data_IF_688047692374
#
_entry.id   IF_688047692374
#
_cell.length_a   1.000
_cell.length_b   1.000
_cell.length_c   1.000
_cell.angle_alpha   90.00
_cell.angle_beta   90.00
_cell.angle_gamma   90.00
#
_symmetry.space_group_name_H-M   'P 1'
#
loop_
_entity.id
_entity.type
_entity.pdbx_description
1 polymer ?
#
# COMPACT_ATOMS: atom_id res chain seq x y z
N UNK A 1 8.07 -57.12 -26.11
CA UNK A 1 8.89 -56.60 -24.76
C UNK A 1 8.49 -54.89 -24.44
N UNK A 2 7.69 -55.05 -23.33
CA UNK A 2 7.78 -53.35 -22.86
C UNK A 2 7.26 -52.35 -23.39
N UNK A 3 6.94 -51.01 -22.99
CA UNK A 3 5.99 -50.90 -21.99
C UNK A 3 5.60 -49.39 -21.90
N UNK A 4 4.29 -49.29 -21.74
CA UNK A 4 4.20 -47.72 -21.31
C UNK A 4 4.85 -47.21 -20.28
N UNK A 5 4.36 -45.74 -20.41
CA UNK A 5 5.36 -44.83 -19.38
C UNK A 5 4.69 -43.13 -19.86
N UNK A 6 3.14 -43.47 -19.19
CA UNK A 6 2.56 -41.70 -18.99
C UNK A 6 3.29 -41.74 -17.65
N UNK A 7 4.06 -40.50 -17.66
CA UNK A 7 4.39 -39.55 -16.01
C UNK A 7 3.96 -38.21 -16.65
N UNK A 8 3.19 -37.60 -15.94
CA UNK A 8 2.15 -37.41 -14.76
C UNK A 8 3.12 -36.40 -13.83
N UNK A 9 2.12 -35.16 -14.08
CA UNK A 9 2.14 -33.99 -12.93
C UNK A 9 3.52 -33.53 -12.31
N UNK A 10 3.22 -31.64 -12.73
CA UNK A 10 3.16 -30.52 -11.48
C UNK A 10 4.02 -30.42 -10.83
N UNK A 11 4.56 -29.49 -10.85
CA UNK A 11 4.81 -28.72 -9.73
C UNK A 11 4.85 -27.41 -9.47
N UNK A 12 3.59 -27.16 -9.22
CA UNK A 12 3.46 -25.38 -8.98
C UNK A 12 4.69 -24.40 -8.18
N UNK A 13 5.02 -23.84 -8.91
CA UNK A 13 6.40 -22.61 -8.52
C UNK A 13 5.07 -21.89 -7.63
N UNK A 14 5.23 -22.02 -6.82
CA UNK A 14 4.47 -21.41 -5.41
C UNK A 14 5.95 -19.85 -5.58
N UNK A 15 5.91 -19.25 -6.24
CA UNK A 15 6.63 -17.91 -6.71
C UNK A 15 6.49 -16.75 -5.36
N UNK A 16 7.46 -17.13 -4.38
CA UNK A 16 7.13 -16.49 -3.17
C UNK A 16 8.28 -15.69 -3.60
N UNK A 17 7.78 -14.35 -3.82
CA UNK A 17 8.23 -13.29 -4.36
C UNK A 17 9.71 -12.93 -3.48
N UNK A 18 10.54 -13.37 -3.59
CA UNK A 18 12.10 -13.66 -2.97
C UNK A 18 12.77 -12.28 -3.63
N UNK A 19 12.54 -11.27 -3.46
CA UNK A 19 13.04 -10.03 -3.74
C UNK A 19 14.65 -10.16 -3.07
N UNK A 20 15.74 -9.63 -3.64
CA UNK A 20 17.05 -9.32 -3.27
C UNK A 20 16.89 -8.95 -1.90
N UNK A 21 17.36 -8.71 -0.90
CA UNK A 21 17.43 -7.84 0.20
C UNK A 21 18.44 -6.31 -0.33
N UNK A 22 19.07 -6.59 -1.46
CA UNK A 22 19.72 -5.90 -1.99
C UNK A 22 19.48 -4.50 -2.74
N UNK A 23 18.17 -4.27 -2.73
CA UNK A 23 17.73 -3.01 -3.51
C UNK A 23 17.83 -1.80 -2.75
N UNK A 24 19.10 -1.28 -3.18
CA UNK A 24 19.84 0.49 -2.19
C UNK A 24 18.82 0.96 -2.74
N UNK A 25 17.98 1.53 -1.42
CA UNK A 25 16.77 2.29 -1.56
C UNK A 25 16.90 3.87 -1.91
N UNK A 26 18.98 4.69 -2.29
CA UNK A 26 18.43 5.38 -2.42
C UNK A 26 18.72 5.12 -3.91
N UNK A 27 19.19 4.35 -4.88
CA UNK A 27 19.48 4.02 -6.32
C UNK A 27 18.29 3.44 -6.75
N UNK A 28 17.16 3.03 -5.97
CA UNK A 28 16.33 2.48 -7.07
C UNK A 28 14.86 3.41 -6.68
N UNK A 29 14.79 4.18 -6.48
CA UNK A 29 13.36 5.03 -6.06
C UNK A 29 13.33 6.58 -6.97
N UNK A 30 12.54 6.97 -7.59
CA UNK A 30 12.66 8.50 -8.39
C UNK A 30 12.87 9.21 -6.94
N UNK A 31 13.48 10.00 -6.99
CA UNK A 31 13.97 11.73 -5.99
C UNK A 31 12.87 12.42 -7.14
N UNK A 32 12.13 13.39 -6.01
CA UNK A 32 11.67 15.00 -6.84
C UNK A 32 10.19 14.60 -6.26
N UNK A 33 8.97 15.84 -6.47
CA UNK A 33 7.54 15.51 -6.19
C UNK A 33 6.59 14.43 -6.52
N UNK A 34 6.25 14.38 -5.67
CA UNK A 34 4.59 13.38 -6.26
C UNK A 34 4.36 13.38 -7.59
N UNK A 35 4.13 12.46 -8.25
CA UNK A 35 4.03 13.58 -9.88
C UNK A 35 1.54 13.24 -9.71
N UNK A 36 1.27 12.45 -9.41
CA UNK A 36 -0.34 12.29 -8.92
C UNK A 36 -0.70 12.69 -8.00
N UNK A 37 -0.38 13.49 -7.36
CA UNK A 37 -1.52 14.45 -6.27
C UNK A 37 -2.06 14.55 -6.59
N UNK A 38 -3.59 14.28 -6.46
CA UNK A 38 -4.99 14.89 -6.51
C UNK A 38 -5.14 16.35 -6.33
N UNK A 39 -5.87 17.11 -6.76
CA UNK A 39 -5.70 18.50 -7.18
C UNK A 39 -6.46 18.85 -5.41
N UNK A 40 -6.50 19.86 -5.43
CA UNK A 40 -7.17 20.48 -3.65
C UNK A 40 -8.56 20.31 -4.36
N UNK A 41 -8.88 20.69 -5.49
CA UNK A 41 -10.96 20.43 -5.95
C UNK A 41 -11.04 18.94 -5.59
N UNK A 42 -10.39 17.86 -6.12
CA UNK A 42 -10.60 16.84 -5.78
C UNK A 42 -10.73 16.32 -4.20
N UNK A 43 -9.66 16.95 -3.52
CA UNK A 43 -10.15 16.66 -1.99
C UNK A 43 -10.72 17.24 -1.61
N UNK A 44 -11.21 18.38 -1.70
CA UNK A 44 -12.52 18.99 -1.24
C UNK A 44 -13.85 18.38 -1.39
N UNK A 45 -13.55 17.96 -2.40
CA UNK A 45 -15.28 17.08 -3.62
C UNK A 45 -14.83 15.46 -2.38
N UNK A 46 -14.18 14.91 -1.85
CA UNK A 46 -13.31 13.83 -1.79
C UNK A 46 -13.86 13.98 0.17
N UNK A 47 -14.42 14.75 0.43
CA UNK A 47 -13.85 14.97 1.90
C UNK A 47 -15.39 15.46 1.96
N UNK A 48 -16.03 15.86 1.22
CA UNK A 48 -17.40 16.53 1.12
C UNK A 48 -18.57 15.31 1.17
N UNK A 49 -17.97 14.10 0.33
CA UNK A 49 -18.46 12.65 0.47
C UNK A 49 -18.69 12.00 1.54
N UNK A 50 -17.73 12.17 2.10
CA UNK A 50 -17.99 11.39 3.58
C UNK A 50 -17.32 9.58 3.34
N UNK A 51 -17.36 9.54 2.10
CA UNK A 51 -16.44 7.83 1.74
C UNK A 51 -14.91 7.61 2.21
N UNK A 52 -15.21 6.73 3.14
CA UNK A 52 -14.15 6.16 3.89
C UNK A 52 -13.16 5.62 2.72
N UNK A 53 -13.84 5.01 2.05
CA UNK A 53 -12.91 3.81 1.20
C UNK A 53 -12.29 4.86 -0.09
N UNK A 54 -12.85 5.87 -0.40
CA UNK A 54 -12.37 7.06 -1.27
C UNK A 54 -11.38 8.01 -0.82
N UNK A 55 -10.89 7.56 0.55
CA UNK A 55 -10.24 7.78 1.17
C UNK A 55 -8.89 7.09 1.01
N UNK A 56 -8.96 5.86 1.31
CA UNK A 56 -8.07 4.87 1.06
C UNK A 56 -7.59 4.97 -0.13
N UNK A 57 -8.61 4.89 -1.09
CA UNK A 57 -8.00 4.63 -2.55
C UNK A 57 -6.97 5.83 -2.89
N UNK A 58 -7.54 7.17 -2.81
CA UNK A 58 -6.66 8.31 -2.94
C UNK A 58 -5.04 7.95 -1.66
N UNK A 59 -5.26 7.45 -1.07
CA UNK A 59 -3.67 7.26 -0.06
C UNK A 59 -3.24 6.12 -1.14
N UNK A 60 -3.50 4.89 -1.54
CA UNK A 60 -3.05 4.00 -2.15
C UNK A 60 -2.15 4.09 -3.57
N UNK A 61 -3.11 5.16 -4.43
CA UNK A 61 -2.34 5.86 -5.80
C UNK A 61 -1.54 6.72 -5.29
N UNK A 62 -1.43 7.50 -4.14
CA UNK A 62 -0.12 8.10 -3.77
C UNK A 62 1.01 7.54 -3.74
N UNK A 63 0.90 6.47 -2.65
CA UNK A 63 2.05 5.36 -2.58
C UNK A 63 2.49 4.70 -3.34
N UNK A 64 1.57 4.51 -4.38
CA UNK A 64 2.00 3.54 -5.48
C UNK A 64 2.43 4.47 -6.43
N UNK A 65 2.59 5.52 -7.07
CA UNK A 65 2.79 6.37 -7.88
C UNK A 65 4.47 6.35 -6.91
N UNK A 66 5.05 6.66 -5.79
CA UNK A 66 6.19 6.69 -5.30
C UNK A 66 7.16 5.34 -5.30
N UNK A 67 6.30 3.66 -5.07
CA UNK A 67 6.97 3.08 -5.83
C UNK A 67 7.26 2.39 -7.33
N UNK A 68 6.91 4.18 -8.27
CA UNK A 68 7.32 3.04 -9.55
C UNK A 68 8.63 3.31 -9.53
N UNK A 69 8.91 1.79 -10.11
CA UNK A 69 10.62 1.64 -10.31
C UNK A 69 10.98 1.85 -11.93
N UNK A 70 10.43 2.58 -12.41
CA UNK A 70 10.78 3.46 -13.68
C UNK A 70 12.37 3.88 -13.54
N UNK A 71 12.82 4.48 -12.35
CA UNK A 71 14.47 4.76 -12.21
C UNK A 71 15.48 3.40 -12.21
N UNK A 72 14.82 2.26 -12.36
CA UNK A 72 16.08 1.02 -11.84
C UNK A 72 16.28 0.93 -13.36
N UNK A 73 17.82 0.45 -13.98
CA UNK A 73 18.17 -0.18 -15.22
C UNK A 73 17.31 -1.68 -15.75
N UNK A 74 17.82 -2.55 -13.85
CA UNK A 74 17.82 -3.76 -14.18
C UNK A 74 15.61 -4.00 -15.01
N UNK A 75 16.11 -5.06 -15.85
CA UNK A 75 14.44 -5.41 -16.39
C UNK A 75 14.09 -6.69 -15.67
N UNK A 76 15.11 -7.43 -15.03
CA UNK A 76 14.24 -8.12 -14.08
C UNK A 76 13.89 -7.73 -13.04
N UNK A 77 14.97 -7.11 -12.04
CA UNK A 77 14.62 -6.43 -10.98
C UNK A 77 13.16 -5.43 -11.12
N UNK A 78 12.74 -4.65 -11.98
CA UNK A 78 12.21 -4.05 -12.33
C UNK A 78 10.56 -4.15 -12.54
N UNK A 79 10.41 -5.80 -12.94
CA UNK A 79 9.17 -6.46 -13.20
C UNK A 79 8.88 -6.86 -12.06
N UNK A 80 9.85 -6.92 -11.37
CA UNK A 80 9.33 -7.87 -9.46
C UNK A 80 8.80 -6.82 -8.57
N UNK A 81 9.49 -5.99 -8.75
CA UNK A 81 9.07 -4.58 -8.12
C UNK A 81 7.56 -4.11 -8.88
N UNK A 82 7.34 -4.36 -10.16
CA UNK A 82 6.09 -3.88 -10.63
C UNK A 82 4.97 -5.12 -10.27
N UNK A 83 5.31 -6.23 -10.31
CA UNK A 83 4.55 -6.83 -9.97
C UNK A 83 4.33 -7.28 -7.82
N UNK A 84 5.42 -6.50 -7.48
CA UNK A 84 5.18 -6.59 -5.81
C UNK A 84 4.40 -5.35 -5.57
N UNK A 85 4.12 -4.41 -6.49
CA UNK A 85 3.36 -2.89 -5.96
C UNK A 85 2.38 -3.51 -6.75
N UNK A 86 1.65 -4.08 -7.46
CA UNK A 86 0.38 -4.32 -8.14
C UNK A 86 0.07 -5.39 -7.69
N UNK A 87 0.03 -6.06 -6.70
CA UNK A 87 -0.48 -7.18 -5.41
C UNK A 87 -1.14 -6.97 -4.34
N UNK A 88 -0.08 -5.41 -3.81
CA UNK A 88 -0.59 -4.56 -3.10
C UNK A 88 -1.51 -3.46 -3.18
N UNK A 89 -1.16 -2.68 -4.13
CA UNK A 89 -1.31 -1.09 -4.73
C UNK A 89 -1.93 -1.34 -5.95
N UNK A 90 -2.83 -2.10 -6.60
CA UNK A 90 -3.49 -2.12 -8.31
C UNK A 90 -4.04 -0.96 -8.56
N UNK A 91 -2.92 -0.83 -9.91
CA UNK A 91 -3.78 0.42 -10.42
C UNK A 91 -5.67 0.83 -10.65
N UNK A 92 -6.16 0.24 -10.48
CA UNK A 92 -7.32 0.68 -11.02
C UNK A 92 -8.44 0.51 -9.50
N UNK A 93 -8.99 1.41 -9.08
CA UNK A 93 -9.89 2.21 -7.84
C UNK A 93 -10.96 1.16 -7.64
N UNK A 94 -11.34 0.20 -8.57
CA UNK A 94 -12.50 -0.73 -8.29
C UNK A 94 -11.26 -1.63 -7.07
N UNK A 95 -10.72 -2.19 -7.92
CA UNK A 95 -9.32 -3.11 -7.33
C UNK A 95 -8.95 -2.88 -5.86
N UNK A 96 -8.51 -1.50 -6.09
CA UNK A 96 -8.11 -0.59 -4.51
C UNK A 96 -9.05 -1.10 -3.56
N UNK A 97 -10.31 -0.45 -4.01
CA UNK A 97 -11.41 -1.04 -2.67
C UNK A 97 -11.51 -2.46 -2.45
N UNK A 98 -11.49 -3.24 -3.64
CA UNK A 98 -11.29 -4.72 -3.37
C UNK A 98 -10.53 -5.44 -2.41
N UNK A 99 -9.26 -4.93 -2.30
CA UNK A 99 -8.14 -4.83 -1.65
C UNK A 99 -8.09 -3.95 0.10
N UNK A 100 -9.18 -3.09 0.06
CA UNK A 100 -9.20 -2.36 1.15
C UNK A 100 -10.45 -3.17 2.38
N UNK A 101 -11.01 -3.81 1.12
CA UNK A 101 -12.70 -4.63 1.99
C UNK A 101 -11.82 -6.17 2.14
N UNK A 102 -10.21 -6.77 1.74
CA UNK A 102 -10.00 -8.15 2.17
C UNK A 102 -9.32 -7.60 2.98
N UNK A 103 -8.36 -6.57 3.24
CA UNK A 103 -7.45 -6.08 4.12
C UNK A 103 -8.58 -6.05 5.81
N UNK A 104 -9.72 -5.37 5.73
CA UNK A 104 -10.73 -5.26 6.44
C UNK A 104 -11.55 -6.22 7.25
N UNK A 105 -11.46 -7.28 6.42
CA UNK A 105 -11.85 -8.51 6.60
C UNK A 105 -10.68 -9.75 7.50
N UNK A 106 -9.51 -9.41 6.97
CA UNK A 106 -8.25 -10.08 7.73
C UNK A 106 -8.02 -11.29 6.41
N UNK A 107 -8.91 -10.71 5.47
CA UNK A 107 -8.38 -12.40 3.89
C UNK A 107 -7.18 -11.93 3.41
N UNK A 108 -6.39 -11.07 3.59
CA UNK A 108 -5.15 -10.22 2.64
C UNK A 108 -4.00 -10.63 3.51
N UNK A 109 -3.94 -11.98 4.56
CA UNK A 109 -3.13 -12.21 5.00
C UNK A 109 -1.79 -12.70 4.13
N UNK A 110 -2.19 -13.17 2.52
CA UNK A 110 -1.37 -13.57 1.68
C UNK A 110 -0.46 -12.40 1.18
N UNK A 111 -0.66 -11.38 1.45
CA UNK A 111 -0.46 -10.31 0.96
C UNK A 111 0.67 -9.13 1.76
N UNK A 112 0.79 -9.94 3.33
CA UNK A 112 1.35 -9.37 4.01
C UNK A 112 2.89 -9.39 4.68
N UNK A 113 3.84 -10.12 3.73
CA UNK A 113 5.29 -9.82 3.36
C UNK A 113 5.40 -9.09 2.19
N UNK A 114 4.71 -9.08 1.22
CA UNK A 114 4.75 -8.20 -0.19
C UNK A 114 4.60 -6.45 0.60
N UNK A 115 3.43 -6.40 1.69
CA UNK A 115 3.45 -4.91 2.11
C UNK A 115 4.31 -4.66 3.10
N UNK A 116 4.61 -5.52 4.09
CA UNK A 116 6.38 -5.17 4.82
C UNK A 116 7.17 -5.02 4.05
N UNK A 117 7.44 -5.78 3.20
CA UNK A 117 8.99 -4.94 2.32
C UNK A 117 8.74 -3.69 1.91
N UNK A 118 7.46 -3.14 1.37
CA UNK A 118 7.27 -2.08 0.71
C UNK A 118 7.00 -1.45 2.01
N UNK A 119 6.48 -1.38 2.95
CA UNK A 119 6.76 -0.27 4.24
C UNK A 119 8.09 -0.34 5.10
N UNK A 120 9.16 -1.44 4.75
CA UNK A 120 10.64 -1.21 4.93
C UNK A 120 11.48 -0.39 3.66
N UNK A 121 10.61 -0.01 2.69
CA UNK A 121 11.70 0.30 1.66
C UNK A 121 10.93 1.69 1.57
N UNK A 122 9.81 2.19 2.18
CA UNK A 122 9.16 3.25 2.66
C UNK A 122 9.69 4.29 4.16
N UNK A 123 10.66 4.14 4.53
CA UNK A 123 11.19 4.30 5.70
C UNK A 123 12.18 4.92 5.13
N UNK A 124 13.23 4.85 4.40
CA UNK A 124 14.12 5.31 4.04
C UNK A 124 13.41 5.84 2.41
N UNK A 125 12.78 6.10 1.74
CA UNK A 125 12.30 6.74 0.84
C UNK A 125 12.41 8.30 0.68
N UNK A 126 12.85 8.68 -0.39
CA UNK A 126 13.22 9.84 -0.86
C UNK A 126 11.72 10.65 -0.65
N UNK A 127 10.69 10.01 -1.10
CA UNK A 127 9.79 10.76 -1.28
C UNK A 127 9.21 10.62 0.41
N UNK A 128 9.40 9.88 1.02
CA UNK A 128 8.77 10.15 2.71
C UNK A 128 7.75 11.18 3.10
N UNK A 129 9.34 12.29 3.32
CA UNK A 129 8.34 13.62 3.55
C UNK A 129 7.40 14.13 3.23
N UNK A 130 7.21 14.22 1.63
CA UNK A 130 5.81 14.66 0.92
C UNK A 130 4.86 13.40 0.72
N UNK A 131 4.88 12.31 0.88
CA UNK A 131 4.20 11.26 1.57
C UNK A 131 3.20 11.72 2.92
N UNK A 132 4.26 12.21 3.31
CA UNK A 132 3.68 12.15 5.11
C UNK A 132 2.93 14.01 4.95
N UNK A 133 3.12 14.89 4.29
CA UNK A 133 2.99 15.86 3.83
C UNK A 133 1.27 15.93 3.64
N UNK A 134 0.73 14.98 2.70
CA UNK A 134 0.26 14.53 1.91
C UNK A 134 -0.81 13.88 2.75
N UNK A 135 -0.32 12.95 3.49
CA UNK A 135 -1.38 12.17 4.23
C UNK A 135 -2.15 12.85 5.67
N UNK A 136 -0.98 13.74 5.98
CA UNK A 136 -1.22 14.93 7.30
C UNK A 136 -2.97 15.66 6.15
N UNK A 137 -2.45 16.23 4.95
CA UNK A 137 -3.66 16.93 4.62
C UNK A 137 -5.03 16.11 4.70
N UNK A 138 -4.89 14.75 4.42
CA UNK A 138 -6.06 13.88 4.24
C UNK A 138 -6.66 13.23 5.41
N UNK A 139 -5.81 13.01 6.39
CA UNK A 139 -6.21 12.61 7.77
C UNK A 139 -6.37 12.94 8.96
N UNK A 140 -5.80 14.53 9.36
CA UNK A 140 -5.78 15.55 10.31
C UNK A 140 -7.33 15.80 10.63
N UNK A 141 -8.06 15.73 9.50
CA UNK A 141 -9.33 16.68 9.53
C UNK A 141 -10.03 15.26 10.80
N UNK A 142 -11.16 15.67 11.58
CA UNK A 142 -11.74 14.85 12.66
C UNK A 142 -13.27 14.61 11.84
N UNK A 143 -12.94 13.37 11.30
CA UNK A 143 -14.32 13.41 10.46
C UNK A 143 -14.31 11.61 10.89
N UNK A 144 -15.97 11.18 10.51
CA UNK A 144 -16.23 10.03 10.96
C UNK A 144 -15.57 8.90 9.65
N UNK A 145 -15.80 9.16 8.24
CA UNK A 145 -14.62 8.68 7.35
C UNK A 145 -13.11 8.80 7.44
N UNK A 146 -12.49 9.43 8.41
CA UNK A 146 -11.00 9.29 8.47
C UNK A 146 -11.14 8.68 9.81
N UNK A 147 -12.03 8.91 10.90
CA UNK A 147 -11.93 7.23 11.87
C UNK A 147 -11.79 5.68 11.13
N UNK A 148 -12.90 5.97 10.55
CA UNK A 148 -13.42 4.78 9.63
C UNK A 148 -12.36 4.26 9.11
N UNK A 149 -11.83 4.77 8.05
CA UNK A 149 -10.25 4.11 7.21
C UNK A 149 -9.21 4.16 7.94
N UNK A 150 -8.96 4.85 9.11
CA UNK A 150 -7.51 4.57 9.50
C UNK A 150 -7.87 3.44 10.43
N UNK A 151 -8.77 2.24 10.59
CA UNK A 151 -9.07 1.50 11.46
C UNK A 151 -8.84 0.05 10.43
N UNK A 152 -8.61 0.20 8.87
CA UNK A 152 -8.52 -0.84 7.73
C UNK A 152 -6.84 -0.58 7.74
N UNK A 153 -6.73 -2.10 7.97
CA UNK A 153 -5.27 -2.36 8.47
C UNK A 153 -4.21 -2.12 7.32
N UNK A 154 -4.69 -2.25 6.47
CA UNK A 154 -3.75 -1.58 4.75
C UNK A 154 -3.20 -0.27 5.21
N UNK A 155 -4.37 0.61 5.51
CA UNK A 155 -4.34 1.99 5.84
C UNK A 155 -3.35 2.08 6.83
N UNK A 156 -3.70 1.80 8.17
CA UNK A 156 -3.23 1.64 9.52
C UNK A 156 -1.27 1.46 9.04
N UNK A 157 -0.96 0.59 8.41
CA UNK A 157 -0.01 -0.24 7.90
C UNK A 157 0.70 1.08 6.62
N UNK A 158 -0.01 2.00 5.95
CA UNK A 158 0.76 2.20 5.28
C UNK A 158 1.31 4.16 5.99
N UNK A 159 0.34 4.37 6.66
CA UNK A 159 0.03 5.18 7.27
C UNK A 159 1.86 5.05 8.72
N UNK A 160 2.12 4.06 9.11
CA UNK A 160 2.81 4.12 10.42
C UNK A 160 4.39 3.73 9.07
N UNK A 161 4.29 3.14 8.04
CA UNK A 161 5.24 3.03 6.97
C UNK A 161 6.23 4.77 6.79
N UNK A 162 5.12 5.80 6.57
CA UNK A 162 5.12 7.08 6.09
C UNK A 162 5.64 7.66 7.11
N UNK A 163 5.39 7.16 8.84
CA UNK A 163 5.59 8.12 9.49
C UNK A 163 4.67 8.78 10.77
N UNK A 164 3.45 8.32 10.04
CA UNK A 164 2.12 8.86 10.86
C UNK A 164 1.71 7.80 11.74
N UNK A 165 1.50 7.69 13.15
CA UNK A 165 0.78 7.07 13.75
C UNK A 165 -0.65 7.98 14.06
N UNK A 166 -1.71 6.81 14.00
CA UNK A 166 -2.63 7.22 13.98
C UNK A 166 -3.55 7.47 15.53
N UNK A 167 -3.16 8.13 16.09
CA UNK A 167 -3.49 8.62 17.42
C UNK A 167 -4.41 7.58 17.93
N UNK A 168 -4.05 7.06 19.06
CA UNK A 168 -5.58 6.45 19.70
C UNK A 168 -6.01 7.51 20.50
N UNK A 169 -7.52 7.67 20.03
CA UNK A 169 -8.36 8.28 21.02
C UNK A 169 -8.46 7.34 22.35
N UNK A 170 -8.53 8.25 23.55
CA UNK A 170 -8.72 7.57 24.86
C UNK A 170 -10.03 7.18 24.88
N UNK A 171 -10.31 5.54 24.90
CA UNK A 171 -11.36 5.29 25.40
C UNK A 171 -12.25 6.50 26.30
N UNK A 172 -13.28 7.11 26.89
CA UNK A 172 -14.30 7.25 27.32
C UNK A 172 -14.07 6.20 28.91
N UNK A 173 -13.50 6.52 29.39
CA UNK A 173 -13.62 5.52 31.00
C UNK A 173 -14.99 5.23 30.77
N UNK A 174 -15.69 3.65 31.42
CA UNK A 174 -16.56 3.36 31.75
C UNK A 174 -16.75 4.61 32.90
N UNK A 175 -17.76 5.11 33.03
CA UNK A 175 -18.60 5.62 34.29
C UNK A 175 -19.35 4.80 35.13
N UNK A 176 -18.57 4.37 36.17
CA UNK A 176 -19.10 3.28 37.00
C UNK A 176 -20.55 4.29 37.68
N UNK A 177 -21.37 4.35 37.50
CA UNK A 177 -22.75 4.58 38.18
C UNK A 177 -22.72 3.90 38.83
#
# INVERSE_FOLDING_TARGET
MQQMGTLSHSVSGHGTLRLPLSVDPEAGFRAGPLRNLPSQAYFSRLLRTGDAQSLGVALMMVVRDAFDPSPLSDIALRRQCIAMRDAVLPRDAMRQREILDRFARGEAKHLGDALGHMMTLLVVHPQRDALRAFALQLFQRDSPAVVQICRNPLVATMLAGIGLFPKPKPHPAPTLQ
#
